data_IF_028182111709
#
_entry.id   IF_028182111709
#
_cell.length_a   1.000
_cell.length_b   1.000
_cell.length_c   1.000
_cell.angle_alpha   90.00
_cell.angle_beta   90.00
_cell.angle_gamma   90.00
#
_symmetry.space_group_name_H-M   'P 1'
#
loop_
_entity.id
_entity.type
_entity.pdbx_description
1 polymer ?
#
# COMPACT_ATOMS: atom_id res chain seq x y z
N UNK A 1 27.76 9.42 -6.31
CA UNK A 1 26.79 9.29 -4.95
C UNK A 1 25.37 9.94 -4.24
N UNK A 2 25.03 11.17 -4.51
CA UNK A 2 24.17 11.51 -4.54
C UNK A 2 23.01 10.75 -5.14
N UNK A 3 23.06 9.93 -6.30
CA UNK A 3 22.17 9.68 -6.83
C UNK A 3 21.44 8.61 -6.34
N UNK A 4 22.36 7.71 -5.67
CA UNK A 4 22.21 6.07 -4.92
C UNK A 4 21.59 6.86 -3.94
N UNK A 5 22.20 7.58 -3.04
CA UNK A 5 21.56 7.69 -1.57
C UNK A 5 20.25 8.27 -2.08
N UNK A 6 20.41 9.00 -2.90
CA UNK A 6 18.56 9.88 -2.91
C UNK A 6 17.38 8.34 -3.09
N UNK A 7 17.64 7.30 -3.88
CA UNK A 7 17.35 6.64 -4.07
C UNK A 7 16.91 5.55 -2.77
N UNK A 8 18.23 5.16 -2.21
CA UNK A 8 18.21 4.55 -1.00
C UNK A 8 16.71 5.26 0.23
N UNK A 9 17.23 6.44 0.37
CA UNK A 9 16.32 7.68 1.08
C UNK A 9 15.01 7.55 0.91
N UNK A 10 14.65 7.98 -0.38
CA UNK A 10 13.04 8.01 -0.73
C UNK A 10 12.29 6.66 -0.85
N UNK A 11 13.26 5.04 -0.94
CA UNK A 11 12.77 4.02 -1.48
C UNK A 11 12.29 3.52 0.17
N UNK A 12 13.42 4.08 1.87
CA UNK A 12 13.42 3.51 2.63
C UNK A 12 12.04 4.71 3.04
N UNK A 13 11.74 6.18 2.85
CA UNK A 13 10.72 7.18 3.21
C UNK A 13 9.32 6.37 2.71
N UNK A 14 9.10 5.37 1.15
CA UNK A 14 8.23 5.15 0.74
C UNK A 14 8.06 3.57 1.50
N UNK A 15 8.79 3.02 2.03
CA UNK A 15 8.23 1.76 2.84
C UNK A 15 7.28 2.39 4.18
N UNK A 16 8.06 3.15 5.02
CA UNK A 16 7.63 4.21 6.13
C UNK A 16 6.17 4.74 5.52
N UNK A 17 6.01 5.08 4.38
CA UNK A 17 4.62 5.64 4.11
C UNK A 17 3.91 4.54 3.82
N UNK A 18 3.84 3.40 2.98
CA UNK A 18 3.46 2.72 3.08
C UNK A 18 2.81 1.79 4.54
N UNK A 19 3.73 1.83 5.05
CA UNK A 19 3.01 1.42 6.95
C UNK A 19 1.95 2.39 7.61
N UNK A 20 2.28 3.52 7.20
CA UNK A 20 2.05 4.63 8.23
C UNK A 20 0.18 5.15 7.45
N UNK A 21 0.53 4.51 6.04
CA UNK A 21 -1.14 4.33 5.62
C UNK A 21 -1.82 3.56 5.57
N UNK A 22 -1.70 2.25 5.19
CA UNK A 22 -1.68 0.63 5.56
C UNK A 22 -2.51 0.47 7.05
N UNK A 23 -1.34 0.74 7.95
CA UNK A 23 -1.51 0.23 9.51
C UNK A 23 -2.47 1.92 10.34
N UNK A 24 -2.62 3.17 9.51
CA UNK A 24 -3.42 3.69 9.94
C UNK A 24 -4.66 3.65 9.37
N UNK A 25 -5.27 2.86 7.99
CA UNK A 25 -6.45 2.47 7.82
C UNK A 25 -6.85 1.55 9.22
N UNK A 26 -6.39 0.45 8.86
CA UNK A 26 -6.62 -0.60 10.43
C UNK A 26 -6.88 0.09 11.58
N UNK A 27 -5.98 1.13 11.86
CA UNK A 27 -6.41 1.97 13.30
C UNK A 27 -7.92 2.44 13.11
N UNK A 28 -7.53 3.45 12.20
CA UNK A 28 -9.37 3.99 12.03
C UNK A 28 -10.28 2.61 12.01
N UNK A 29 -10.63 2.19 11.13
CA UNK A 29 -11.57 1.10 11.06
C UNK A 29 -11.77 0.60 12.81
N UNK A 30 -10.78 0.00 13.44
CA UNK A 30 -10.61 -0.50 14.85
C UNK A 30 -11.01 0.63 15.83
N UNK A 31 -11.08 2.35 15.64
CA UNK A 31 -11.28 2.62 16.43
C UNK A 31 -13.13 3.31 16.23
N UNK A 32 -13.04 3.31 14.51
CA UNK A 32 -14.36 3.48 14.60
C UNK A 32 -15.54 1.92 15.15
N UNK A 33 -15.25 1.12 14.90
CA UNK A 33 -15.45 -0.20 15.67
C UNK A 33 -15.64 0.27 17.30
N UNK A 34 -14.59 0.58 17.84
CA UNK A 34 -14.73 0.72 19.50
C UNK A 34 -13.75 -0.60 19.60
N UNK A 35 -12.80 -1.03 18.83
CA UNK A 35 -12.05 -2.14 19.63
C UNK A 35 -10.54 -1.73 19.29
N UNK A 36 -10.06 -0.63 18.68
CA UNK A 36 -9.02 -0.53 18.86
C UNK A 36 -7.87 -0.57 20.57
N UNK A 37 -7.09 -1.69 20.43
CA UNK A 37 -6.71 -1.79 21.89
C UNK A 37 -4.98 -0.72 21.94
N UNK A 38 -4.26 -1.18 20.74
CA UNK A 38 -2.97 -0.32 20.92
C UNK A 38 -2.54 -0.37 19.42
N UNK A 39 -1.67 0.69 19.17
CA UNK A 39 -0.65 0.63 17.63
C UNK A 39 0.40 0.54 18.22
N UNK A 40 1.41 -0.61 18.22
CA UNK A 40 2.76 -0.88 18.33
C UNK A 40 3.68 -0.69 17.27
N UNK A 41 4.42 -0.09 17.46
CA UNK A 41 5.86 -0.11 16.26
C UNK A 41 7.08 -0.74 16.93
N UNK A 42 7.18 -1.17 15.86
CA UNK A 42 8.35 -2.59 15.91
C UNK A 42 9.18 -2.07 15.03
N UNK A 43 10.64 -2.84 15.10
CA UNK A 43 11.79 -2.71 14.56
C UNK A 43 11.50 -2.65 12.91
N UNK A 44 10.58 -4.01 12.67
CA UNK A 44 9.95 -3.73 11.31
C UNK A 44 8.80 -3.42 10.75
N UNK A 45 8.16 -2.01 11.31
CA UNK A 45 7.08 -1.95 10.49
C UNK A 45 5.87 -1.50 12.13
N UNK A 46 5.08 -0.93 11.54
CA UNK A 46 3.64 -0.69 12.39
C UNK A 46 2.74 -1.73 12.72
N UNK A 47 2.06 -1.98 13.89
CA UNK A 47 1.24 -2.86 13.53
C UNK A 47 -0.22 -2.49 14.36
N UNK A 48 -1.52 -2.66 14.39
CA UNK A 48 -2.50 -2.57 15.30
C UNK A 48 -3.16 -3.76 15.50
N UNK A 49 -2.84 -3.61 16.99
CA UNK A 49 -3.91 -4.43 18.01
C UNK A 49 -5.18 -4.52 18.19
N UNK A 50 -6.09 -5.03 18.22
CA UNK A 50 -7.31 -5.21 18.58
C UNK A 50 -8.00 -5.93 19.66
N UNK A 51 -9.06 -5.71 20.29
CA UNK A 51 -9.92 -6.84 20.89
C UNK A 51 -10.84 -7.64 19.77
N UNK A 52 -10.17 -8.85 19.19
CA UNK A 52 -10.72 -9.65 18.22
C UNK A 52 -11.95 -10.27 18.41
N UNK A 53 -12.33 -10.90 19.96
CA UNK A 53 -13.14 -11.33 20.48
C UNK A 53 -14.63 -10.42 20.68
N UNK A 54 -14.31 -8.80 20.24
CA UNK A 54 -15.33 -8.33 20.83
C UNK A 54 -16.02 -7.48 18.85
N UNK A 55 -15.61 -8.69 18.17
CA UNK A 55 -15.23 -8.28 16.35
C UNK A 55 -16.47 -9.08 16.03
N UNK A 56 -17.41 -8.91 15.01
CA UNK A 56 -18.10 -9.98 14.07
C UNK A 56 -17.18 -9.82 13.27
N UNK A 57 -17.64 -11.72 12.54
CA UNK A 57 -16.79 -12.00 11.45
C UNK A 57 -16.37 -10.73 10.69
N UNK A 58 -17.67 -10.17 10.17
CA UNK A 58 -18.08 -8.91 9.20
C UNK A 58 -17.14 -7.73 9.50
N UNK A 59 -17.10 -7.38 10.91
CA UNK A 59 -16.08 -6.47 11.32
C UNK A 59 -14.65 -6.82 11.31
N UNK A 60 -14.28 -7.98 11.05
CA UNK A 60 -13.02 -8.23 11.41
C UNK A 60 -12.40 -8.48 9.81
N UNK A 61 -13.53 -8.89 9.27
CA UNK A 61 -12.92 -9.02 7.61
C UNK A 61 -12.92 -7.67 6.86
N UNK A 62 -13.72 -6.73 7.44
CA UNK A 62 -13.54 -5.19 7.14
C UNK A 62 -12.26 -4.48 7.28
N UNK A 63 -12.25 -4.62 8.65
CA UNK A 63 -10.88 -4.14 9.20
C UNK A 63 -9.31 -4.78 8.55
N UNK A 64 -9.60 -6.28 8.16
CA UNK A 64 -8.24 -6.37 7.39
C UNK A 64 -8.35 -6.42 6.09
N UNK A 65 -9.26 -5.60 5.24
CA UNK A 65 -9.46 -5.50 4.16
C UNK A 65 -9.05 -3.74 3.79
N UNK A 66 -9.18 -3.11 5.08
CA UNK A 66 -8.89 -1.32 5.24
C UNK A 66 -7.96 -0.99 4.50
N UNK A 67 -6.85 -1.88 5.22
CA UNK A 67 -5.30 -1.46 4.66
C UNK A 67 -4.71 -1.29 2.86
N UNK A 68 -5.48 -2.59 2.84
CA UNK A 68 -5.18 -2.85 1.18
C UNK A 68 -6.27 -1.45 0.35
N UNK A 69 -7.06 -1.43 0.65
CA UNK A 69 -8.07 -0.52 0.57
C UNK A 69 -7.56 1.09 0.20
N UNK A 70 -7.21 1.33 1.14
CA UNK A 70 -6.45 2.66 1.63
C UNK A 70 -4.93 2.84 0.52
N UNK A 71 -4.69 2.30 0.84
CA UNK A 71 -3.04 1.91 -0.13
C UNK A 71 -3.51 2.18 -1.48
N UNK A 72 -4.08 1.30 -1.53
CA UNK A 72 -4.71 1.49 -3.34
C UNK A 72 -5.52 2.92 -3.37
N UNK A 73 -6.36 3.16 -3.00
CA UNK A 73 -6.65 4.59 -3.01
C UNK A 73 -5.38 5.63 -3.07
N UNK A 74 -4.90 5.72 -2.27
CA UNK A 74 -3.55 6.71 -2.32
C UNK A 74 -2.69 6.61 -3.33
N UNK A 75 -2.41 5.03 -4.02
CA UNK A 75 -1.80 4.80 -4.96
C UNK A 75 -1.93 5.17 -6.34
N UNK A 76 -3.61 5.12 -6.75
CA UNK A 76 -4.24 5.35 -7.47
C UNK A 76 -4.84 6.79 -7.77
N UNK A 77 -4.62 7.63 -6.56
CA UNK A 77 -5.07 8.97 -6.42
C UNK A 77 -3.09 10.19 -6.97
N UNK A 78 -1.88 9.48 -6.82
CA UNK A 78 -0.75 9.67 -7.08
C UNK A 78 -0.58 9.47 -8.56
N UNK A 79 -1.36 8.31 -9.18
CA UNK A 79 -1.11 7.82 -10.18
C UNK A 79 -1.84 9.24 -11.66
N UNK A 80 -2.99 9.31 -11.03
CA UNK A 80 -3.95 10.57 -11.62
C UNK A 80 -3.18 12.21 -11.55
N UNK A 81 -2.49 12.18 -10.23
CA UNK A 81 -1.77 13.44 -9.82
C UNK A 81 -0.40 13.18 -10.71
N UNK A 82 0.31 12.00 -11.54
CA UNK A 82 1.37 12.14 -11.62
C UNK A 82 1.99 13.46 -12.67
N UNK A 83 1.05 14.05 -13.92
CA UNK A 83 1.81 14.88 -14.50
C UNK A 83 1.85 15.77 -13.50
N UNK A 84 1.33 16.33 -12.68
CA UNK A 84 1.39 17.52 -11.64
C UNK A 84 2.86 16.97 -10.79
N UNK A 85 3.04 16.07 -10.27
CA UNK A 85 3.81 15.42 -9.49
C UNK A 85 5.27 15.92 -10.03
N UNK A 86 5.07 15.35 -11.49
CA UNK A 86 6.17 15.11 -12.53
C UNK A 86 6.56 16.93 -13.06
N UNK A 87 5.91 17.35 -12.91
CA UNK A 87 6.30 19.07 -12.79
C UNK A 87 7.16 19.63 -11.49
N UNK A 88 6.97 18.81 -10.52
CA UNK A 88 7.44 19.37 -9.30
C UNK A 88 9.36 19.72 -9.67
N UNK A 89 9.61 20.57 -9.13
CA UNK A 89 10.90 20.78 -9.23
C UNK A 89 12.35 20.18 -8.67
N UNK A 90 11.59 19.29 -7.53
CA UNK A 90 12.02 18.87 -6.51
C UNK A 90 12.59 17.45 -6.83
N UNK A 91 13.98 17.00 -7.52
CA UNK A 91 14.48 16.00 -7.48
C UNK A 91 14.13 14.71 -6.63
N UNK A 92 14.33 15.25 -5.53
CA UNK A 92 13.72 14.25 -4.18
C UNK A 92 12.29 14.35 -4.07
N UNK A 93 11.44 15.30 -4.10
CA UNK A 93 9.89 14.78 -4.12
C UNK A 93 9.48 14.12 -5.21
N UNK A 94 9.99 14.22 -6.35
CA UNK A 94 9.82 13.17 -7.59
C UNK A 94 9.95 11.54 -7.47
N UNK A 95 10.86 11.70 -6.71
CA UNK A 95 12.02 10.33 -6.77
C UNK A 95 10.89 9.45 -5.47
N UNK A 96 10.74 10.26 -4.04
CA UNK A 96 9.91 9.67 -3.08
C UNK A 96 8.22 9.08 -3.85
N UNK A 97 7.90 10.44 -4.49
CA UNK A 97 5.89 10.16 -4.85
C UNK A 97 6.50 8.74 -6.15
N UNK A 98 7.55 8.68 -6.88
CA UNK A 98 7.87 7.41 -8.00
C UNK A 98 7.52 6.31 -6.74
N UNK A 99 8.69 5.79 -5.75
CA UNK A 99 8.40 5.01 -4.67
C UNK A 99 7.04 4.38 -4.18
N UNK A 100 6.88 5.91 -3.58
CA UNK A 100 5.38 5.25 -3.04
C UNK A 100 4.27 5.46 -3.77
N UNK A 101 4.30 5.79 -5.12
CA UNK A 101 3.29 4.95 -5.83
C UNK A 101 3.02 3.83 -6.55
N UNK A 102 4.49 3.27 -6.50
CA UNK A 102 4.92 1.57 -6.91
C UNK A 102 4.69 0.96 -5.69
N UNK A 103 5.28 1.60 -4.35
CA UNK A 103 4.70 0.56 -3.45
C UNK A 103 3.55 0.15 -3.02
N UNK A 104 3.12 1.22 -3.12
CA UNK A 104 0.98 1.25 -2.85
C UNK A 104 0.35 0.60 -4.04
N UNK A 105 0.83 0.67 -5.08
CA UNK A 105 0.24 -0.11 -5.97
C UNK A 105 0.71 -1.74 -6.33
N UNK A 106 1.59 -2.08 -5.79
CA UNK A 106 2.28 -3.64 -6.48
C UNK A 106 1.94 -4.28 -4.66
N UNK A 107 2.18 -3.86 -3.25
CA UNK A 107 2.77 -4.70 -2.32
C UNK A 107 1.40 -5.21 -1.43
N UNK A 108 0.29 -4.52 -1.75
CA UNK A 108 -0.89 -4.82 -1.00
C UNK A 108 -1.44 -6.35 -2.08
N UNK A 109 -1.42 -5.67 -3.39
CA UNK A 109 -2.60 -7.00 -4.15
C UNK A 109 -1.11 -8.37 -4.24
N UNK A 110 -0.01 -8.03 -4.16
CA UNK A 110 0.88 -8.59 -4.32
C UNK A 110 1.05 -10.06 -3.36
N UNK A 111 0.72 -9.29 -2.05
CA UNK A 111 1.21 -9.79 -0.60
C UNK A 111 -0.36 -10.86 -0.95
N UNK A 112 -1.46 -10.39 -0.83
CA UNK A 112 -2.79 -10.93 -0.81
C UNK A 112 -3.40 -11.38 -2.16
N UNK A 113 -2.60 -11.66 -3.02
CA UNK A 113 -2.77 -12.44 -4.36
C UNK A 113 -1.72 -14.24 -4.19
N UNK A 114 -0.34 -13.80 -3.84
CA UNK A 114 0.78 -14.65 -4.24
C UNK A 114 1.76 -14.75 -2.44
N UNK A 115 1.70 -13.83 -2.30
CA UNK A 115 2.38 -14.34 -1.05
C UNK A 115 2.18 -14.38 0.26
N UNK A 116 0.42 -14.07 0.88
CA UNK A 116 0.17 -15.01 2.08
C UNK A 116 0.30 -15.97 2.26
N UNK A 117 0.39 -17.09 1.20
CA UNK A 117 0.48 -18.40 1.60
C UNK A 117 2.06 -18.33 2.09
N UNK A 118 3.33 -17.44 1.81
CA UNK A 118 4.57 -17.85 2.25
C UNK A 118 4.65 -17.29 3.52
N UNK A 119 4.24 -15.94 4.16
CA UNK A 119 4.52 -15.41 5.07
C UNK A 119 3.57 -15.06 6.01
N UNK A 120 2.36 -16.00 5.84
CA UNK A 120 1.09 -15.33 6.87
C UNK A 120 -0.04 -15.14 6.35
N UNK A 121 -0.74 -15.28 6.53
CA UNK A 121 -2.12 -14.81 5.89
C UNK A 121 -2.82 -14.08 7.00
N UNK A 122 -2.34 -13.20 7.76
CA UNK A 122 -2.63 -12.02 8.67
C UNK A 122 -3.70 -11.70 8.18
N UNK A 123 -3.79 -10.27 6.82
CA UNK A 123 -5.47 -9.58 6.67
C UNK A 123 -5.86 -10.57 5.73
N UNK A 124 -5.30 -11.45 4.64
CA UNK A 124 -5.85 -12.80 4.09
C UNK A 124 -6.85 -13.67 5.05
N UNK A 125 -6.58 -14.05 6.39
CA UNK A 125 -7.47 -14.42 7.02
C UNK A 125 -8.41 -14.02 7.52
N UNK A 126 -8.56 -12.69 7.95
CA UNK A 126 -9.72 -11.79 8.10
C UNK A 126 -10.43 -11.06 7.06
N UNK A 127 -10.16 -11.25 5.83
CA UNK A 127 -10.79 -11.20 4.62
C UNK A 127 -11.84 -12.50 4.10
N UNK A 128 -11.02 -13.54 4.39
CA UNK A 128 -11.39 -14.95 4.36
C UNK A 128 -12.98 -15.09 5.14
N UNK A 129 -13.37 -14.35 6.10
CA UNK A 129 -14.14 -14.53 7.01
C UNK A 129 -15.80 -13.85 6.28
N UNK A 130 -15.41 -12.86 5.30
CA UNK A 130 -16.16 -12.39 4.27
C UNK A 130 -16.69 -12.55 3.25
N UNK A 131 -15.86 -13.27 2.48
CA UNK A 131 -15.78 -13.80 1.22
C UNK A 131 -14.64 -14.95 1.07
N UNK A 132 -14.76 -16.21 0.66
CA UNK A 132 -14.13 -17.20 0.24
C UNK A 132 -12.82 -17.10 -0.19
N UNK A 133 -12.22 -17.42 0.11
CA UNK A 133 -10.39 -16.95 0.34
C UNK A 133 -10.15 -16.81 -1.21
N UNK A 134 -10.42 -18.19 -2.52
CA UNK A 134 -9.94 -17.95 -3.87
C UNK A 134 -10.58 -17.12 -4.27
N UNK A 135 -11.68 -16.09 -4.43
CA UNK A 135 -12.17 -15.11 -5.27
C UNK A 135 -11.61 -13.77 -4.46
N UNK A 136 -10.77 -14.18 -3.47
CA UNK A 136 -10.47 -12.55 -2.53
C UNK A 136 -8.56 -12.90 -3.57
N UNK A 137 -8.07 -13.52 -3.54
CA UNK A 137 -6.76 -14.06 -4.80
C UNK A 137 -7.25 -13.83 -5.86
N UNK A 138 -8.03 -14.55 -6.43
CA UNK A 138 -8.52 -13.86 -7.90
C UNK A 138 -8.37 -11.84 -7.72
N UNK A 139 -9.57 -11.57 -7.04
CA UNK A 139 -9.56 -10.36 -7.30
C UNK A 139 -8.52 -9.44 -6.94
N UNK A 140 -7.39 -9.77 -6.12
CA UNK A 140 -6.38 -9.20 -5.84
C UNK A 140 -5.39 -9.33 -7.34
N UNK A 141 -4.97 -10.11 -7.80
CA UNK A 141 -4.58 -10.98 -8.98
C UNK A 141 -4.82 -9.84 -10.24
N UNK A 142 -5.98 -9.51 -10.14
CA UNK A 142 -6.71 -9.45 -11.08
C UNK A 142 -6.55 -7.90 -11.15
N UNK A 143 -5.88 -6.85 -10.11
CA UNK A 143 -5.91 -5.89 -9.16
C UNK A 143 -4.44 -5.46 -9.82
N UNK A 144 -3.44 -6.36 -9.45
CA UNK A 144 -2.09 -6.88 -9.62
C UNK A 144 -1.97 -6.29 -10.48
N UNK A 145 -2.52 -7.11 -11.87
CA UNK A 145 -2.12 -7.12 -13.18
C UNK A 145 -3.19 -6.02 -13.99
N UNK A 146 -3.66 -4.84 -13.52
CA UNK A 146 -4.19 -4.01 -13.72
C UNK A 146 -3.01 -2.42 -13.13
N UNK A 147 -2.57 -2.69 -11.55
CA UNK A 147 -1.83 -2.30 -11.49
C UNK A 147 -0.26 -1.75 -12.26
N UNK A 148 0.09 -3.32 -12.18
CA UNK A 148 1.25 -3.32 -12.93
C UNK A 148 1.07 -2.49 -14.81
N UNK A 149 -0.36 -2.89 -15.29
CA UNK A 149 -0.80 -2.43 -16.33
C UNK A 149 -0.61 -0.83 -16.50
N UNK A 150 -0.67 0.14 -15.32
CA UNK A 150 -1.03 1.40 -14.77
C UNK A 150 0.76 1.83 -14.87
N UNK A 151 1.51 1.09 -13.87
CA UNK A 151 2.79 1.50 -13.88
C UNK A 151 3.52 1.30 -14.97
N UNK A 152 3.33 0.34 -16.31
CA UNK A 152 4.14 0.08 -17.48
C UNK A 152 3.68 1.32 -18.34
N UNK A 153 2.35 1.47 -18.50
CA UNK A 153 1.53 2.79 -19.37
C UNK A 153 1.42 4.07 -18.88
N UNK A 154 1.39 4.31 -17.64
CA UNK A 154 1.15 6.19 -17.75
C UNK A 154 2.13 6.08 -16.41
N UNK A 155 2.93 5.37 -15.46
CA UNK A 155 3.32 6.16 -14.37
C UNK A 155 4.92 5.85 -14.81
N UNK A 156 5.44 4.68 -15.24
CA UNK A 156 6.82 4.67 -15.75
C UNK A 156 7.47 5.68 -17.01
N UNK A 157 6.13 5.84 -18.10
CA UNK A 157 6.92 7.11 -18.81
C UNK A 157 6.71 8.61 -18.59
N UNK A 158 5.90 8.72 -17.48
CA UNK A 158 5.32 9.96 -17.10
C UNK A 158 6.69 10.33 -16.18
N UNK A 159 7.50 9.77 -15.16
CA UNK A 159 8.70 9.66 -14.65
C UNK A 159 10.18 9.72 -15.30
N UNK A 160 9.98 8.71 -16.29
CA UNK A 160 11.69 8.55 -16.92
C UNK A 160 11.50 9.51 -18.18
N UNK A 161 10.53 10.39 -18.02
CA UNK A 161 10.49 11.85 -19.33
C UNK A 161 10.65 13.06 -18.47
N UNK A 162 10.21 13.16 -16.83
CA UNK A 162 10.28 14.20 -16.22
C UNK A 162 12.19 14.12 -15.45
N UNK A 163 12.45 13.08 -15.36
CA UNK A 163 14.03 12.90 -14.61
C UNK A 163 14.93 12.95 -15.96
N UNK A 164 14.59 12.38 -17.44
CA UNK A 164 15.62 13.12 -18.15
C UNK A 164 15.65 14.39 -18.57
N UNK A 165 14.70 15.30 -18.68
CA UNK A 165 14.30 16.74 -19.15
C UNK A 165 14.86 17.60 -18.03
N UNK A 166 14.64 17.34 -16.40
CA UNK A 166 15.47 18.30 -15.24
C UNK A 166 16.37 17.42 -14.70
N UNK A 167 17.20 16.40 -15.19
CA UNK A 167 18.27 16.25 -15.30
C UNK A 167 19.80 17.02 -15.75
#
# INVERSE_FOLDING_TARGET
MEKRMRQGVCLTLGIVIYFIVHEGAHALVAAYFGVLKRVNFMLMGIQVDVYAEQMTSQQMGLFCLAGAVATLVVAWLLVLLRERICAVKSKYARALAWYVTLILLVLDPLYLSVLYGFVGGGDMNGIALIMPKMWATIGFALLLAVDIFAVVKWVYPSYKRSFAEQD
#
